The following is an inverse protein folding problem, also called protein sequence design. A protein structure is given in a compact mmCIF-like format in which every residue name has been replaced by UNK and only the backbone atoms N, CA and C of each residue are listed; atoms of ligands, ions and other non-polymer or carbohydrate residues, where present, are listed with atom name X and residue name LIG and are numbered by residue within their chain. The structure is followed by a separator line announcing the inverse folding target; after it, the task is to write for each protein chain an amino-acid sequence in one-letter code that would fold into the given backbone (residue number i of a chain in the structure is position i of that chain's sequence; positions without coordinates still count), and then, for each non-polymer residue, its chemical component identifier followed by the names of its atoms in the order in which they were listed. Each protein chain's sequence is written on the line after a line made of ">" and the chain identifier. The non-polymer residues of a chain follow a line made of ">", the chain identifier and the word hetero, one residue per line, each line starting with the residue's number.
data_IF_889074149752
#
_entry.id   IF_889074149752
#
_cell.length_a   1.000
_cell.length_b   1.000
_cell.length_c   1.000
_cell.angle_alpha   90.00
_cell.angle_beta   90.00
_cell.angle_gamma   90.00
#
_symmetry.space_group_name_H-M   'P 1'
#
loop_
_entity.id
_entity.type
_entity.pdbx_description
1 polymer ?
#
# COMPACT_ATOMS: atom_id res chain seq x y z
N UNK A 1 23.54 62.35 -31.05
CA UNK A 1 24.44 60.95 -30.77
C UNK A 1 24.36 60.04 -31.86
N UNK A 2 24.34 60.57 -33.08
CA UNK A 2 24.41 59.68 -34.24
C UNK A 2 25.88 59.69 -34.98
N UNK A 3 26.71 60.45 -34.85
CA UNK A 3 28.19 61.00 -35.07
C UNK A 3 29.51 60.23 -35.27
N UNK A 4 29.56 59.56 -33.74
CA UNK A 4 30.28 58.84 -32.71
C UNK A 4 30.44 57.22 -33.20
N UNK A 5 29.57 56.94 -33.79
CA UNK A 5 29.61 55.42 -34.21
C UNK A 5 30.28 55.13 -35.88
N UNK A 6 30.41 56.47 -36.19
CA UNK A 6 30.83 56.56 -38.09
C UNK A 6 32.78 56.21 -37.50
N UNK A 7 33.18 56.85 -36.47
CA UNK A 7 34.79 56.54 -36.65
C UNK A 7 35.33 55.65 -36.23
N UNK A 8 34.80 54.62 -35.23
CA UNK A 8 35.19 53.49 -34.51
C UNK A 8 34.70 51.87 -35.09
N UNK A 9 34.17 51.85 -35.84
CA UNK A 9 33.35 50.99 -36.35
C UNK A 9 34.40 49.43 -36.00
N UNK A 10 35.57 49.24 -35.89
CA UNK A 10 36.38 48.08 -35.21
C UNK A 10 36.63 48.28 -34.04
N UNK A 11 36.11 49.11 -32.84
CA UNK A 11 36.04 49.22 -31.81
C UNK A 11 34.59 48.60 -31.13
N UNK A 12 33.81 48.71 -32.15
CA UNK A 12 32.16 47.92 -32.06
C UNK A 12 32.17 46.94 -31.99
N UNK A 13 32.95 46.37 -32.85
CA UNK A 13 32.91 44.63 -33.36
C UNK A 13 34.00 44.26 -32.60
N UNK A 14 35.16 44.84 -32.20
CA UNK A 14 36.01 44.00 -31.05
C UNK A 14 35.21 43.81 -29.87
N UNK A 15 34.75 44.72 -29.46
CA UNK A 15 33.60 44.79 -28.36
C UNK A 15 32.62 43.41 -28.39
N UNK A 16 32.08 43.64 -29.49
CA UNK A 16 30.79 42.85 -29.72
C UNK A 16 31.92 41.39 -29.54
N UNK A 17 32.51 40.94 -30.40
CA UNK A 17 33.20 39.07 -30.28
C UNK A 17 33.79 38.94 -29.34
N UNK A 18 34.26 40.02 -28.32
CA UNK A 18 34.71 39.43 -26.74
C UNK A 18 33.58 39.49 -25.87
N UNK A 19 32.45 40.01 -25.55
CA UNK A 19 31.41 39.52 -24.96
C UNK A 19 30.94 38.56 -25.43
N UNK A 20 30.35 38.05 -26.64
CA UNK A 20 29.96 36.91 -27.66
C UNK A 20 30.71 35.63 -26.78
N UNK A 21 32.23 35.71 -26.98
CA UNK A 21 32.92 34.53 -26.66
C UNK A 21 32.44 34.40 -25.03
N UNK A 22 32.50 35.52 -24.23
CA UNK A 22 32.50 34.52 -22.98
C UNK A 22 31.15 34.06 -22.48
N UNK A 23 29.68 34.72 -23.00
CA UNK A 23 29.03 34.01 -23.29
C UNK A 23 28.71 32.94 -23.91
N UNK A 24 29.08 32.45 -24.88
CA UNK A 24 29.32 31.51 -25.23
C UNK A 24 30.45 29.85 -24.24
N UNK A 25 31.42 30.39 -23.93
CA UNK A 25 32.32 29.50 -22.57
C UNK A 25 31.61 29.63 -21.93
N UNK A 26 30.86 30.36 -21.19
CA UNK A 26 29.99 30.23 -19.76
C UNK A 26 28.48 29.41 -20.45
N UNK A 27 28.09 29.28 -21.35
CA UNK A 27 27.31 28.06 -21.60
C UNK A 27 27.82 26.89 -21.83
N UNK A 28 29.19 26.45 -22.44
CA UNK A 28 29.56 25.77 -22.74
C UNK A 28 29.93 24.91 -21.58
N UNK A 29 30.69 25.78 -20.46
CA UNK A 29 30.79 24.82 -18.95
C UNK A 29 29.62 25.26 -18.31
N UNK A 30 29.19 25.33 -18.06
CA UNK A 30 27.40 25.24 -17.61
C UNK A 30 26.74 23.89 -18.34
N UNK A 31 27.04 23.56 -19.40
CA UNK A 31 26.22 22.56 -19.99
C UNK A 31 27.46 21.22 -19.97
N UNK A 32 28.32 21.79 -19.93
CA UNK A 32 29.36 20.27 -19.33
C UNK A 32 29.43 20.03 -18.06
N UNK A 33 29.25 21.19 -17.08
CA UNK A 33 29.23 20.77 -15.97
C UNK A 33 28.17 19.82 -15.34
N UNK A 34 26.98 20.18 -16.32
CA UNK A 34 25.30 19.73 -15.69
C UNK A 34 25.53 18.20 -16.57
N UNK A 35 26.44 18.14 -17.56
CA UNK A 35 26.22 16.79 -17.95
C UNK A 35 26.97 15.67 -16.91
N UNK A 36 28.21 16.09 -16.62
CA UNK A 36 28.81 15.49 -15.38
C UNK A 36 28.21 14.83 -14.09
N UNK A 37 27.39 16.01 -13.90
CA UNK A 37 26.53 16.16 -12.56
C UNK A 37 25.55 15.18 -12.59
N UNK A 38 24.58 14.75 -14.07
CA UNK A 38 23.22 14.08 -14.11
C UNK A 38 23.79 12.49 -14.04
N UNK A 39 25.39 11.81 -14.51
CA UNK A 39 25.39 10.66 -14.12
C UNK A 39 25.24 10.16 -12.58
N UNK A 40 24.98 11.20 -11.56
CA UNK A 40 24.94 10.96 -9.97
C UNK A 40 23.64 11.53 -9.47
N UNK A 41 22.59 11.66 -10.83
CA UNK A 41 21.43 11.15 -9.66
C UNK A 41 20.96 9.77 -9.19
N UNK A 42 20.79 9.28 -8.05
CA UNK A 42 20.69 7.94 -7.45
C UNK A 42 19.26 7.62 -8.51
N UNK A 43 18.96 6.89 -9.19
CA UNK A 43 17.54 6.55 -9.41
C UNK A 43 17.16 5.97 -8.17
N UNK A 44 15.82 6.75 -8.33
CA UNK A 44 14.91 6.11 -7.30
C UNK A 44 14.80 5.10 -6.76
N UNK A 45 15.36 3.95 -6.33
CA UNK A 45 15.21 2.76 -6.25
C UNK A 45 14.16 2.76 -5.18
N UNK A 46 13.46 2.57 -5.85
CA UNK A 46 11.98 2.10 -5.14
C UNK A 46 11.90 0.43 -5.07
N UNK A 47 11.58 -0.03 -3.78
CA UNK A 47 11.85 -1.64 -4.08
C UNK A 47 10.27 -1.86 -3.91
N UNK A 48 9.58 -2.21 -4.87
CA UNK A 48 8.56 -3.28 -5.08
C UNK A 48 7.76 -3.87 -3.58
N UNK A 49 6.92 -2.76 -2.92
CA UNK A 49 6.63 -3.22 -1.64
C UNK A 49 5.04 -3.61 -2.65
N UNK A 50 4.64 -4.98 -2.39
CA UNK A 50 3.47 -5.75 -2.61
C UNK A 50 2.37 -4.85 -1.68
N UNK A 51 2.07 -4.37 -2.62
CA UNK A 51 0.66 -3.51 -1.30
C UNK A 51 -0.32 -4.85 -1.52
N UNK A 52 -0.84 -5.04 -0.64
CA UNK A 52 -1.89 -6.15 -0.79
C UNK A 52 -2.94 -5.61 -0.19
N UNK A 53 -4.23 -5.32 -1.19
CA UNK A 53 -5.35 -4.46 -0.36
C UNK A 53 -5.96 -5.37 0.23
N UNK A 54 -6.48 -4.64 1.57
CA UNK A 54 -7.49 -5.90 2.41
C UNK A 54 -8.81 -4.31 1.92
N UNK A 55 -9.81 -5.25 1.59
CA UNK A 55 -11.32 -4.67 1.62
C UNK A 55 -11.75 -5.10 2.54
N UNK A 56 -12.91 -4.01 3.13
CA UNK A 56 -13.72 -4.51 3.61
C UNK A 56 -15.11 -4.39 3.24
N UNK A 57 -16.64 -5.18 3.46
CA UNK A 57 -17.52 -4.51 2.66
C UNK A 57 -18.55 -5.07 4.00
N UNK A 58 -19.74 -4.21 3.81
CA UNK A 58 -20.53 -4.51 4.99
C UNK A 58 -22.26 -4.30 4.31
N UNK A 59 -23.17 -5.09 4.35
CA UNK A 59 -24.23 -5.50 4.34
C UNK A 59 -25.23 -4.63 5.73
N UNK A 60 -26.65 -5.20 5.30
CA UNK A 60 -27.42 -5.40 6.84
C UNK A 60 -27.26 -6.26 7.72
N UNK A 61 -26.70 -7.55 6.95
CA UNK A 61 -26.98 -9.14 7.49
C UNK A 61 -25.96 -9.76 7.58
N UNK A 62 -24.91 -9.10 7.08
CA UNK A 62 -23.31 -9.87 6.83
C UNK A 62 -22.25 -8.81 6.52
N UNK A 63 -21.11 -9.93 6.68
CA UNK A 63 -20.21 -8.39 6.51
C UNK A 63 -18.83 -9.40 6.03
N UNK A 64 -18.19 -8.65 5.08
CA UNK A 64 -17.03 -9.70 4.27
C UNK A 64 -15.99 -8.64 4.27
N UNK A 65 -14.60 -9.37 4.92
CA UNK A 65 -13.48 -8.88 4.79
C UNK A 65 -12.27 -9.56 3.64
N UNK A 66 -11.24 -9.02 3.05
CA UNK A 66 -9.99 -10.19 2.82
C UNK A 66 -9.10 -9.61 3.97
N UNK A 67 -8.22 -10.12 3.36
CA UNK A 67 -6.87 -10.32 4.30
C UNK A 67 -5.64 -11.32 4.01
N UNK A 68 -4.64 -10.80 4.30
CA UNK A 68 -3.36 -11.62 3.82
C UNK A 68 -2.65 -13.13 4.82
N UNK A 69 -3.34 -13.91 4.51
CA UNK A 69 -3.32 -15.16 5.34
C UNK A 69 -1.48 -15.87 5.08
N UNK A 70 -0.71 -15.74 4.08
CA UNK A 70 0.56 -15.70 3.90
C UNK A 70 0.97 -14.85 2.91
N UNK A 71 2.68 -14.55 2.44
CA UNK A 71 3.22 -14.13 1.40
C UNK A 71 1.98 -14.18 0.31
N UNK A 72 1.80 -13.28 -0.21
CA UNK A 72 0.78 -13.15 -1.10
C UNK A 72 -0.35 -14.22 -1.20
N UNK A 73 -0.83 -15.19 -0.37
CA UNK A 73 -2.24 -15.99 -0.05
C UNK A 73 -2.80 -15.05 0.57
N UNK A 74 -4.36 -15.25 0.03
CA UNK A 74 -5.38 -13.78 0.55
C UNK A 74 -6.23 -14.97 1.20
N UNK A 75 -7.06 -15.04 2.18
CA UNK A 75 -8.42 -15.57 2.70
C UNK A 75 -9.05 -14.31 2.75
N UNK A 76 -10.60 -14.78 1.97
CA UNK A 76 -11.86 -14.25 2.33
C UNK A 76 -12.86 -14.50 3.64
N UNK A 77 -13.21 -13.47 4.67
CA UNK A 77 -13.47 -13.92 6.05
C UNK A 77 -15.02 -13.45 5.55
N UNK A 78 -16.06 -14.27 5.86
CA UNK A 78 -17.51 -13.64 5.99
C UNK A 78 -18.03 -13.95 7.49
N UNK A 79 -18.79 -12.85 7.95
CA UNK A 79 -19.14 -13.03 9.24
C UNK A 79 -20.88 -12.71 8.58
N UNK A 80 -21.43 -13.62 9.26
CA UNK A 80 -23.08 -13.96 9.41
C UNK A 80 -23.39 -13.32 10.69
N UNK A 81 -24.22 -11.95 10.25
CA UNK A 81 -24.82 -11.47 11.76
C UNK A 81 -25.92 -12.16 12.44
N UNK A 82 -26.70 -13.22 11.96
CA UNK A 82 -27.73 -13.53 12.67
C UNK A 82 -27.09 -14.68 13.47
N UNK A 83 -26.51 -15.31 13.05
CA UNK A 83 -25.52 -16.55 13.73
C UNK A 83 -24.62 -16.24 14.86
N UNK A 84 -23.66 -15.37 14.07
CA UNK A 84 -22.30 -14.86 14.65
C UNK A 84 -21.50 -16.16 14.09
N UNK A 85 -21.69 -15.96 13.22
CA UNK A 85 -20.48 -17.20 12.51
C UNK A 85 -19.89 -16.65 11.89
N UNK A 86 -17.96 -16.76 11.95
CA UNK A 86 -17.47 -15.99 10.92
C UNK A 86 -16.60 -17.63 10.24
N UNK A 87 -16.57 -17.19 8.98
CA UNK A 87 -15.98 -17.99 8.29
C UNK A 87 -14.80 -17.73 7.41
N UNK A 88 -13.77 -18.03 7.32
CA UNK A 88 -12.85 -18.29 6.37
C UNK A 88 -12.11 -18.76 5.35
N UNK A 89 -12.22 -18.55 4.10
CA UNK A 89 -12.11 -19.02 3.07
C UNK A 89 -10.32 -18.51 2.48
N UNK A 90 -9.61 -19.80 2.44
CA UNK A 90 -8.31 -19.67 2.02
C UNK A 90 -8.58 -20.40 0.37
N UNK A 91 -7.74 -19.52 -0.48
CA UNK A 91 -7.63 -20.29 -2.20
C UNK A 91 -6.22 -20.58 -2.00
N UNK A 92 -5.65 -21.59 -3.04
CA UNK A 92 -4.54 -21.54 -3.25
C UNK A 92 -4.08 -21.06 -4.45
N UNK A 93 -3.37 -19.94 -4.55
CA UNK A 93 -2.97 -19.37 -5.68
C UNK A 93 -2.46 -20.17 -6.79
N UNK A 94 -2.08 -21.49 -7.02
CA UNK A 94 -1.48 -22.29 -7.85
C UNK A 94 -2.69 -22.96 -8.83
N UNK A 95 -3.92 -23.34 -7.72
CA UNK A 95 -4.74 -24.32 -8.56
C UNK A 95 -6.01 -23.32 -8.32
N UNK A 96 -6.29 -22.04 -7.78
CA UNK A 96 -7.70 -21.13 -7.88
C UNK A 96 -8.37 -22.10 -6.73
N UNK A 97 -8.20 -23.36 -6.17
CA UNK A 97 -9.36 -23.86 -5.79
C UNK A 97 -9.39 -23.94 -4.17
N UNK A 98 -9.99 -23.71 -2.93
CA UNK A 98 -9.89 -23.64 -2.10
C UNK A 98 -9.15 -24.50 -1.10
N UNK A 99 -8.22 -24.12 -0.73
CA UNK A 99 -7.32 -25.32 0.47
C UNK A 99 -7.18 -25.23 1.76
N UNK A 100 -7.92 -23.91 2.22
CA UNK A 100 -8.00 -23.75 3.83
C UNK A 100 -9.79 -23.49 3.72
N UNK A 101 -10.58 -23.86 4.63
CA UNK A 101 -11.76 -23.50 5.50
C UNK A 101 -11.97 -23.53 6.63
N UNK A 102 -12.11 -22.42 7.15
CA UNK A 102 -11.96 -22.44 8.67
C UNK A 102 -13.95 -22.02 9.55
N UNK A 103 -13.91 -22.11 10.10
CA UNK A 103 -15.09 -21.69 10.89
C UNK A 103 -14.94 -21.65 12.06
N UNK A 104 -15.64 -20.20 12.86
CA UNK A 104 -15.99 -20.07 14.41
C UNK A 104 -17.31 -18.94 14.85
N UNK A 105 -17.36 -19.26 15.95
CA UNK A 105 -18.89 -18.36 16.51
C UNK A 105 -17.98 -17.64 17.26
N UNK A 106 -18.73 -16.33 17.29
CA UNK A 106 -17.78 -14.45 18.00
C UNK A 106 -18.75 -14.65 18.71
N UNK A 107 -20.07 -15.02 18.85
CA UNK A 107 -21.29 -14.82 20.19
C UNK A 107 -20.69 -15.14 21.35
N UNK A 108 -19.95 -16.01 22.15
CA UNK A 108 -19.72 -16.36 23.07
C UNK A 108 -18.73 -15.77 23.50
N UNK A 109 -17.59 -15.15 22.91
CA UNK A 109 -16.23 -14.29 23.16
C UNK A 109 -16.97 -12.70 22.61
N UNK A 110 -17.78 -12.39 22.21
CA UNK A 110 -18.62 -11.12 22.46
C UNK A 110 -19.34 -10.80 23.51
N UNK A 111 -19.95 -12.22 24.17
CA UNK A 111 -20.83 -12.05 24.58
C UNK A 111 -22.01 -11.47 24.93
N UNK A 112 -22.54 -11.95 23.44
CA UNK A 112 -23.63 -11.51 22.83
C UNK A 112 -24.60 -11.96 23.15
N UNK A 113 -25.93 -12.09 23.44
CA UNK A 113 -27.46 -12.87 23.82
C UNK A 113 -27.36 -13.36 22.41
N UNK A 114 -27.37 -14.78 22.19
CA UNK A 114 -27.96 -15.45 20.45
C UNK A 114 -29.50 -15.40 20.08
N UNK A 115 -30.23 -14.33 21.56
CA UNK A 115 -31.85 -14.51 21.32
C UNK A 115 -31.78 -12.72 20.75
N UNK A 116 -31.10 -11.96 20.06
CA UNK A 116 -30.77 -10.69 19.71
C UNK A 116 -31.37 -10.61 18.68
N UNK A 117 -32.34 -9.87 18.83
CA UNK A 117 -33.31 -9.37 17.42
C UNK A 117 -32.45 -8.58 16.54
N UNK A 118 -31.85 -7.84 16.42
CA UNK A 118 -31.32 -6.89 15.94
C UNK A 118 -29.67 -6.83 15.90
N UNK A 119 -29.13 -8.22 15.24
CA UNK A 119 -27.56 -8.05 16.14
C UNK A 119 -26.78 -7.01 14.84
N UNK A 120 -25.53 -6.04 15.24
CA UNK A 120 -25.15 -5.32 14.89
C UNK A 120 -23.77 -5.37 14.49
N UNK A 121 -23.21 -5.81 13.69
CA UNK A 121 -21.57 -6.18 14.07
C UNK A 121 -20.51 -5.16 13.11
N UNK A 122 -19.74 -5.09 13.35
CA UNK A 122 -18.40 -4.41 12.62
C UNK A 122 -17.24 -5.58 12.31
N UNK A 123 -16.61 -6.17 10.92
CA UNK A 123 -15.56 -6.42 11.37
C UNK A 123 -14.85 -6.11 10.04
N UNK A 124 -13.18 -6.11 10.41
CA UNK A 124 -12.31 -5.75 9.45
C UNK A 124 -10.90 -6.43 10.02
N UNK A 125 -10.12 -6.06 8.43
CA UNK A 125 -8.93 -7.05 8.93
C UNK A 125 -8.25 -6.28 8.97
N UNK A 126 -6.80 -6.95 9.59
CA UNK A 126 -5.47 -5.96 9.57
C UNK A 126 -4.30 -6.95 9.59
N UNK A 127 -2.97 -6.06 8.99
CA UNK A 127 -1.89 -7.36 9.48
C UNK A 127 -1.15 -7.11 10.41
N UNK A 128 -0.64 -8.59 11.21
CA UNK A 128 0.19 -8.79 11.95
C UNK A 128 1.12 -9.77 11.43
N UNK A 129 2.35 -9.57 10.88
CA UNK A 129 2.85 -10.69 9.87
C UNK A 129 3.87 -11.37 11.79
N UNK A 130 3.52 -12.58 11.36
CA UNK A 130 4.29 -13.49 13.11
C UNK A 130 5.92 -13.81 12.69
N UNK A 131 6.48 -13.17 13.24
CA UNK A 131 7.93 -13.79 13.71
C UNK A 131 8.39 -15.58 13.24
N UNK A 132 9.10 -15.98 13.01
CA UNK A 132 9.38 -17.11 12.88
C UNK A 132 8.53 -18.54 13.44
N UNK A 133 8.54 -19.45 12.41
CA UNK A 133 7.78 -20.38 12.31
C UNK A 133 6.28 -20.52 12.98
N UNK A 134 5.92 -19.27 12.97
CA UNK A 134 4.35 -19.22 13.96
C UNK A 134 3.13 -19.98 12.97
N UNK A 135 2.53 -20.81 13.51
CA UNK A 135 1.26 -21.56 13.27
C UNK A 135 0.46 -20.59 12.86
N UNK A 136 0.34 -19.43 12.86
CA UNK A 136 -0.60 -18.29 12.05
C UNK A 136 -0.30 -17.87 10.87
N UNK A 137 -1.87 -16.91 10.44
CA UNK A 137 -1.97 -16.18 9.58
C UNK A 137 -1.32 -14.80 9.91
N UNK A 138 -0.79 -14.19 8.87
CA UNK A 138 -0.07 -12.69 8.83
C UNK A 138 -1.16 -11.80 9.22
N UNK A 139 -2.36 -12.21 8.72
CA UNK A 139 -3.78 -11.13 9.07
C UNK A 139 -4.57 -12.00 10.23
N UNK A 140 -4.61 -10.67 10.95
CA UNK A 140 -5.85 -10.90 12.34
C UNK A 140 -7.29 -10.15 11.52
N UNK A 141 -8.44 -11.09 12.33
CA UNK A 141 -9.71 -10.56 12.14
C UNK A 141 -10.05 -10.16 13.41
N UNK A 142 -10.83 -8.17 13.34
CA UNK A 142 -11.26 -7.85 14.36
C UNK A 142 -12.87 -7.39 14.14
N UNK A 143 -13.24 -8.86 15.07
CA UNK A 143 -14.66 -8.29 15.00
C UNK A 143 -15.61 -7.50 16.78
N UNK A 144 -16.31 -6.68 16.34
CA UNK A 144 -16.86 -5.94 16.83
C UNK A 144 -18.46 -6.13 17.44
N UNK A 145 -19.25 -6.00 18.36
CA UNK A 145 -20.82 -5.72 18.32
C UNK A 145 -20.81 -4.45 18.83
N UNK A 146 -21.45 -3.66 17.53
CA UNK A 146 -21.85 -2.13 17.26
C UNK A 146 -23.06 -1.82 18.55
N UNK A 147 -23.66 -2.36 18.69
CA UNK A 147 -24.42 -2.19 20.26
C UNK A 147 -23.40 -2.28 21.48
N UNK A 148 -23.10 -3.40 22.20
CA UNK A 148 -22.42 -3.26 23.04
C UNK A 148 -21.06 -2.86 23.10
N UNK A 149 -20.19 -2.66 22.20
CA UNK A 149 -19.06 -2.06 21.75
C UNK A 149 -17.90 -3.58 22.09
N UNK A 150 -18.38 -4.54 22.78
CA UNK A 150 -17.68 -5.66 22.69
C UNK A 150 -17.07 -6.30 21.50
N UNK A 151 -15.76 -6.29 21.85
CA UNK A 151 -14.75 -6.83 20.30
C UNK A 151 -13.87 -8.48 20.90
N UNK A 152 -13.83 -8.98 20.19
CA UNK A 152 -12.36 -9.56 19.93
C UNK A 152 -11.90 -10.08 18.33
N UNK A 153 -10.76 -10.29 19.28
CA UNK A 153 -9.54 -10.71 18.08
C UNK A 153 -9.39 -12.23 17.32
N UNK A 154 -8.99 -12.47 16.57
CA UNK A 154 -9.36 -13.64 16.05
C UNK A 154 -7.60 -13.45 14.84
N UNK A 155 -6.90 -14.96 15.00
CA UNK A 155 -5.81 -15.40 13.90
C UNK A 155 -6.21 -16.30 13.39
N UNK A 156 -6.19 -16.67 12.33
CA UNK A 156 -6.22 -18.24 11.39
C UNK A 156 -4.91 -19.15 11.74
N UNK A 157 -5.12 -19.95 12.39
CA UNK A 157 -4.59 -21.44 12.35
C UNK A 157 -3.80 -21.13 11.15
N UNK A 158 -2.34 -21.16 10.59
CA UNK A 158 -2.45 -21.48 9.24
C UNK A 158 -0.31 -21.96 9.19
N UNK A 159 0.01 -22.94 8.80
CA UNK A 159 1.42 -23.36 8.51
C UNK A 159 1.86 -23.12 7.15
N UNK A 160 2.93 -21.93 7.22
CA UNK A 160 3.26 -21.70 5.75
C UNK A 160 4.48 -22.75 5.24
N UNK A 161 4.30 -23.94 5.52
CA UNK A 161 4.74 -25.08 5.51
C UNK A 161 4.54 -26.49 4.41
N UNK A 162 3.68 -26.28 3.84
CA UNK A 162 2.55 -26.77 3.13
C UNK A 162 2.40 -26.68 1.57
#
# INVERSE_FOLDING_TARGET
>A
MRRWFRKHPWAVLGAGSGLGLLVGVGMLIGALATMAVRSSAPAAFFPDLPLHATCTDAGSNFSMATGQVADGVEGVFFLDFLTGEVQCWVLDRRTGVPCGYYVYNVLQDLGVDPANKNPRYLMVTGLAPGTGGSARSDSLLYVADATSGNFAIYALPWHRGA
#
